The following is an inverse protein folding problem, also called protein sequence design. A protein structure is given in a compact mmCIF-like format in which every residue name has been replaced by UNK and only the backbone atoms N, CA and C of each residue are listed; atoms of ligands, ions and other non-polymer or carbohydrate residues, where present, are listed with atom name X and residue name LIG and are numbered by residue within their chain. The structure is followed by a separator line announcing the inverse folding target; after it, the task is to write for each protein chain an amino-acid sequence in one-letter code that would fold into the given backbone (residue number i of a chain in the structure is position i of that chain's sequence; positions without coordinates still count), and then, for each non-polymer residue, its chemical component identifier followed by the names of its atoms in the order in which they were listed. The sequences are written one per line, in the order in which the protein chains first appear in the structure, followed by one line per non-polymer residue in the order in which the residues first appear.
data_IF_493572243921
#
_entry.id   IF_493572243921
#
_cell.length_a   1.000
_cell.length_b   1.000
_cell.length_c   1.000
_cell.angle_alpha   90.00
_cell.angle_beta   90.00
_cell.angle_gamma   90.00
#
_symmetry.space_group_name_H-M   'P 1'
#
loop_
_entity.id
_entity.type
_entity.pdbx_description
1 polymer ?
#
# COMPACT_ATOMS: atom_id res chain seq x y z
N UNK A 1 -2.18 -7.71 6.56
CA UNK A 1 -1.93 -8.76 5.86
C UNK A 1 -2.19 -9.16 5.07
N UNK A 2 -2.53 -9.25 3.36
CA UNK A 2 -3.19 -9.65 2.72
C UNK A 2 -2.63 -9.07 0.89
N UNK A 3 -2.99 -9.70 0.18
CA UNK A 3 -2.56 -9.53 -1.15
C UNK A 3 -3.68 -9.02 -1.81
N UNK A 4 -3.87 -7.71 -2.25
CA UNK A 4 -5.10 -7.20 -3.26
C UNK A 4 -5.44 -7.86 -4.39
N UNK A 5 -6.72 -7.84 -4.48
CA UNK A 5 -7.17 -8.88 -5.55
C UNK A 5 -8.45 -7.98 -6.50
N UNK A 6 -8.84 -7.10 -6.11
CA UNK A 6 -9.33 -5.87 -6.47
C UNK A 6 -9.08 -4.62 -5.89
N UNK A 7 -9.20 -3.46 -6.73
CA UNK A 7 -9.81 -2.10 -5.94
C UNK A 7 -10.33 -1.04 -6.89
N UNK A 8 -11.62 -1.11 -5.90
CA UNK A 8 -12.71 -0.23 -5.99
C UNK A 8 -13.52 1.14 -5.34
N UNK A 9 -13.74 1.65 -5.82
CA UNK A 9 -14.60 3.02 -5.42
C UNK A 9 -14.93 2.38 -4.24
N UNK A 10 -14.89 3.22 -3.30
CA UNK A 10 -15.16 2.94 -1.97
C UNK A 10 -16.79 3.80 -2.14
N UNK A 11 -17.61 3.30 -0.57
CA UNK A 11 -18.70 3.97 -0.33
C UNK A 11 -18.88 4.69 1.19
N UNK A 12 -18.00 4.24 1.58
CA UNK A 12 -17.60 5.05 3.10
C UNK A 12 -17.48 6.60 3.08
N UNK A 13 -17.83 7.53 4.11
CA UNK A 13 -17.52 8.07 4.28
C UNK A 13 -15.99 8.21 4.89
N UNK A 14 -14.77 8.78 4.49
CA UNK A 14 -13.51 8.80 5.33
C UNK A 14 -13.21 10.06 5.49
N UNK A 15 -12.83 10.15 6.83
CA UNK A 15 -11.68 11.30 7.62
C UNK A 15 -10.55 11.14 7.16
N UNK A 16 -9.58 12.17 6.78
CA UNK A 16 -8.16 12.17 6.99
C UNK A 16 -7.68 11.54 8.10
N UNK A 17 -6.75 10.74 7.89
CA UNK A 17 -6.02 10.61 9.34
C UNK A 17 -5.09 11.35 9.83
N UNK A 18 -5.16 11.86 11.28
CA UNK A 18 -3.99 12.75 11.70
C UNK A 18 -3.03 12.21 12.30
N UNK A 19 -2.44 10.53 12.27
CA UNK A 19 -1.01 10.42 12.71
C UNK A 19 -0.61 9.87 11.03
N UNK A 20 1.09 10.08 11.27
CA UNK A 20 1.70 9.28 10.45
C UNK A 20 2.55 8.44 10.78
N UNK A 21 2.71 7.49 9.77
CA UNK A 21 3.45 6.65 9.74
C UNK A 21 4.43 6.23 8.57
N UNK A 22 5.47 5.49 9.07
CA UNK A 22 6.80 5.18 8.07
C UNK A 22 5.86 3.87 7.18
N UNK A 23 6.34 4.11 5.97
CA UNK A 23 5.70 3.19 4.85
C UNK A 23 6.90 2.83 4.36
N UNK A 24 7.26 1.07 4.23
CA UNK A 24 8.29 0.67 3.47
C UNK A 24 7.95 -0.38 2.04
N UNK A 25 8.72 -0.25 1.28
CA UNK A 25 8.47 -1.07 -0.33
C UNK A 25 9.07 -1.77 0.00
N UNK A 26 9.15 -2.94 -0.51
CA UNK A 26 9.97 -4.39 -1.07
C UNK A 26 9.52 -4.69 -2.03
N UNK A 27 10.44 -5.60 -3.19
CA UNK A 27 9.82 -6.48 -4.15
C UNK A 27 9.88 -7.90 -4.32
N UNK A 28 9.33 -8.60 -4.08
CA UNK A 28 9.44 -9.82 -3.75
C UNK A 28 8.66 -10.63 -4.93
N UNK A 29 9.03 -12.17 -5.13
CA UNK A 29 8.93 -13.11 -5.34
C UNK A 29 7.80 -13.95 -4.42
N UNK A 30 6.23 -14.29 -5.56
CA UNK A 30 5.50 -15.72 -4.68
C UNK A 30 6.23 -16.93 -5.15
N UNK A 31 5.51 -18.00 -5.16
CA UNK A 31 5.92 -19.28 -4.82
C UNK A 31 5.94 -19.34 -7.25
N UNK A 32 5.05 -19.02 -7.30
CA UNK A 32 4.88 -19.42 -8.93
C UNK A 32 6.13 -18.15 -9.73
N UNK A 33 7.20 -17.81 -9.06
CA UNK A 33 7.43 -16.78 -9.65
C UNK A 33 7.26 -15.67 -10.14
N UNK A 34 5.87 -15.01 -9.55
CA UNK A 34 5.07 -14.11 -10.01
C UNK A 34 5.78 -12.78 -9.13
N UNK A 35 6.12 -11.96 -9.97
CA UNK A 35 6.15 -10.37 -8.78
C UNK A 35 5.41 -9.90 -7.98
N UNK A 36 5.67 -9.03 -6.94
CA UNK A 36 4.75 -8.81 -6.18
C UNK A 36 5.57 -7.55 -5.72
N UNK A 37 4.39 -6.55 -5.06
CA UNK A 37 5.11 -5.48 -4.13
C UNK A 37 4.52 -5.42 -3.23
N UNK A 38 5.17 -5.50 -2.39
CA UNK A 38 5.10 -5.80 -1.22
C UNK A 38 5.12 -3.73 -0.48
N UNK A 39 4.03 -3.75 0.35
CA UNK A 39 3.86 -2.75 1.10
C UNK A 39 3.83 -2.48 2.74
N UNK A 40 4.55 -2.29 3.73
CA UNK A 40 4.08 -2.41 4.92
C UNK A 40 4.66 -0.92 5.79
N UNK A 41 3.76 -0.72 6.67
CA UNK A 41 3.79 0.37 7.57
C UNK A 41 4.18 -0.19 9.15
N UNK A 42 4.47 0.91 9.77
CA UNK A 42 5.08 0.73 11.29
C UNK A 42 4.34 1.75 11.92
N UNK A 43 4.54 1.15 13.47
CA UNK A 43 3.66 1.63 14.14
C UNK A 43 4.33 3.16 15.00
N UNK A 44 3.11 4.34 15.20
CA UNK A 44 3.55 5.47 15.58
C UNK A 44 5.27 4.90 16.33
N UNK A 45 5.50 6.54 16.02
CA UNK A 45 7.36 7.08 16.19
C UNK A 45 7.32 6.85 18.14
N UNK A 46 6.19 6.58 18.64
CA UNK A 46 6.53 7.09 20.28
C UNK A 46 7.08 5.55 20.80
N UNK A 47 7.09 4.74 20.19
CA UNK A 47 7.32 3.35 20.91
C UNK A 47 9.11 3.38 20.79
N UNK A 48 9.32 3.39 22.54
CA UNK A 48 10.57 2.73 22.78
C UNK A 48 11.40 1.44 22.45
N UNK A 49 10.86 0.77 21.44
CA UNK A 49 11.31 -0.39 21.10
C UNK A 49 11.24 -0.21 19.21
N UNK A 50 12.62 -0.83 18.60
CA UNK A 50 12.13 -1.05 16.83
C UNK A 50 10.81 -1.21 16.45
N UNK A 51 10.67 -0.49 15.59
CA UNK A 51 9.09 -0.45 15.10
C UNK A 51 9.11 -1.88 14.38
N UNK A 52 7.34 -1.77 14.89
CA UNK A 52 6.83 -3.28 14.80
C UNK A 52 6.25 -3.42 13.26
N UNK A 53 6.07 -3.15 12.07
CA UNK A 53 5.44 -3.67 11.02
C UNK A 53 3.89 -4.01 11.27
N UNK A 54 2.47 -2.84 11.31
CA UNK A 54 1.90 -2.66 12.04
C UNK A 54 0.32 -3.71 10.80
N UNK A 55 0.84 -3.18 9.47
CA UNK A 55 0.03 -3.38 8.28
C UNK A 55 1.01 -3.80 7.14
N UNK A 56 0.17 -4.96 6.63
CA UNK A 56 1.26 -4.87 5.05
C UNK A 56 -0.01 -5.61 3.93
N UNK A 57 0.36 -5.15 3.00
CA UNK A 57 -0.40 -5.27 1.39
C UNK A 57 0.45 -5.98 0.36
N UNK A 58 0.22 -6.86 -0.50
CA UNK A 58 0.92 -6.74 -1.64
C UNK A 58 -0.10 -6.80 -3.02
N UNK A 59 0.74 -6.52 -3.91
CA UNK A 59 -0.10 -5.98 -5.06
C UNK A 59 0.69 -6.97 -6.17
N UNK A 60 0.12 -7.39 -7.52
CA UNK A 60 0.78 -8.15 -8.45
C UNK A 60 0.80 -7.27 -10.10
N UNK A 61 1.43 -6.96 -10.47
CA UNK A 61 1.20 -6.48 -11.49
C UNK A 61 0.02 -5.85 -12.41
N UNK A 62 -1.04 -6.63 -12.37
CA UNK A 62 -2.56 -5.99 -12.68
C UNK A 62 -3.00 -5.25 -11.69
N UNK A 63 -3.27 -5.31 -10.65
CA UNK A 63 -3.24 -4.54 -9.45
C UNK A 63 -2.58 -2.73 -9.23
N UNK A 64 -1.15 -3.33 -9.79
CA UNK A 64 -0.35 -2.47 -9.48
C UNK A 64 -1.03 -1.39 -10.68
N UNK A 65 -1.17 -1.75 -11.83
CA UNK A 65 -1.63 -0.84 -13.06
C UNK A 65 -3.29 -0.53 -12.93
N UNK A 66 -3.51 -1.11 -11.63
CA UNK A 66 -4.94 -0.33 -11.23
C UNK A 66 -4.64 0.90 -10.86
N UNK A 67 -4.02 0.01 -9.52
CA UNK A 67 -3.31 1.80 -8.52
C UNK A 67 -3.01 2.56 -9.34
N UNK A 68 -1.75 2.76 -10.49
CA UNK A 68 -1.70 3.79 -10.66
C UNK A 68 -2.70 4.76 -11.59
N UNK A 69 -3.98 4.14 -12.21
CA UNK A 69 -4.68 4.99 -12.80
C UNK A 69 -5.61 5.59 -11.49
N UNK A 70 -5.63 5.13 -10.77
CA UNK A 70 -6.44 5.58 -9.76
C UNK A 70 -5.34 7.00 -8.73
N UNK A 71 -4.02 6.68 -8.54
CA UNK A 71 -2.91 7.92 -8.58
C UNK A 71 -3.53 8.89 -9.72
N UNK A 72 -2.97 8.27 -10.59
CA UNK A 72 -3.49 10.20 -11.65
C UNK A 72 -5.08 9.98 -11.54
N UNK A 73 -5.86 9.47 -11.40
CA UNK A 73 -7.06 10.26 -11.35
C UNK A 73 -6.93 11.23 -9.98
N UNK A 74 -6.62 10.48 -8.51
CA UNK A 74 -6.06 11.35 -7.61
C UNK A 74 -5.95 12.57 -7.50
N UNK A 75 -4.65 12.49 -8.23
CA UNK A 75 -3.33 13.35 -8.57
C UNK A 75 -3.25 13.35 -9.74
N UNK A 76 -3.49 14.37 -10.48
CA UNK A 76 -2.94 14.56 -11.66
C UNK A 76 -1.78 15.21 -11.88
N UNK A 77 -1.36 15.62 -11.26
CA UNK A 77 0.18 16.16 -10.91
C UNK A 77 0.84 15.07 -10.76
N UNK A 78 0.62 13.71 -10.68
CA UNK A 78 1.66 12.81 -10.57
C UNK A 78 1.89 11.85 -11.60
N UNK A 79 1.06 12.44 -12.61
CA UNK A 79 1.47 11.73 -13.55
C UNK A 79 2.44 11.55 -14.32
N UNK A 80 2.86 10.24 -14.36
CA UNK A 80 4.37 9.45 -15.40
C UNK A 80 3.74 9.92 -16.82
#
# INVERSE_FOLDING_TARGET
VARIRSIEPGKQRIQPHTTEVDCHFAVVDDSDGARLLHLTTFGSDKRKSAPKSSQSIQLNLEMAKKLIDVINEAFPEART
#
